data_IF_708882493347
#
_entry.id   IF_708882493347
#
_cell.length_a   1.000
_cell.length_b   1.000
_cell.length_c   1.000
_cell.angle_alpha   90.00
_cell.angle_beta   90.00
_cell.angle_gamma   90.00
#
_symmetry.space_group_name_H-M   'P 1'
#
loop_
_entity.id
_entity.type
_entity.pdbx_description
1 polymer ?
#
# COMPACT_ATOMS: atom_id res chain seq x y z
N UNK A 1 -12.44 -8.21 -5.10
CA UNK A 1 -11.93 -7.34 -6.15
C UNK A 1 -10.48 -7.62 -5.65
N UNK A 2 -9.54 -7.88 -5.57
CA UNK A 2 -8.06 -7.44 -5.40
C UNK A 2 -7.59 -6.47 -6.41
N UNK A 3 -7.06 -5.23 -5.39
CA UNK A 3 -6.72 -3.90 -5.85
C UNK A 3 -4.85 -4.16 -5.35
N UNK A 4 -3.56 -4.11 -6.19
CA UNK A 4 -2.75 -3.93 -6.02
C UNK A 4 -2.19 -2.47 -6.35
N UNK A 5 -1.80 -1.80 -5.37
CA UNK A 5 -1.36 -0.85 -5.21
C UNK A 5 0.18 -0.75 -5.54
N UNK A 6 1.03 0.30 -6.60
CA UNK A 6 2.16 -0.42 -6.67
C UNK A 6 2.96 0.96 -7.07
N UNK A 7 3.79 1.36 -6.05
CA UNK A 7 4.60 2.81 -5.43
C UNK A 7 4.11 3.00 -3.93
N UNK A 8 5.08 3.38 -3.36
CA UNK A 8 4.37 3.70 -1.52
C UNK A 8 4.74 5.28 -1.41
N UNK A 9 5.08 5.69 -2.03
CA UNK A 9 5.25 7.54 -1.70
C UNK A 9 4.19 8.31 -1.13
N UNK A 10 3.75 9.13 -1.42
CA UNK A 10 2.90 10.05 -0.75
C UNK A 10 1.39 10.04 -1.61
N UNK A 11 1.76 9.39 -2.98
CA UNK A 11 0.69 9.35 -3.85
C UNK A 11 0.04 8.25 -4.12
N UNK A 12 0.59 7.14 -3.32
CA UNK A 12 0.22 5.68 -3.15
C UNK A 12 -0.47 5.21 -2.20
N UNK A 13 0.41 6.29 -1.42
CA UNK A 13 -0.23 5.81 -0.01
C UNK A 13 -1.60 6.51 0.08
N UNK A 14 -1.97 7.83 -0.14
CA UNK A 14 -2.98 8.75 -0.19
C UNK A 14 -4.35 7.83 -0.33
N UNK A 15 -3.62 6.98 -1.97
CA UNK A 15 -4.85 6.62 -2.78
C UNK A 15 -5.12 4.67 -1.96
N UNK A 16 -4.13 4.61 -1.63
CA UNK A 16 -4.71 3.11 -0.88
C UNK A 16 -5.49 3.82 0.37
N UNK A 17 -5.03 4.21 1.15
CA UNK A 17 -5.95 4.74 2.23
C UNK A 17 -7.66 5.23 1.95
N UNK A 18 -7.52 5.61 0.82
CA UNK A 18 -8.98 6.52 0.28
C UNK A 18 -9.66 5.21 -0.16
N UNK A 19 -8.85 4.48 -0.60
CA UNK A 19 -10.00 2.84 -0.87
C UNK A 19 -10.08 2.31 -0.08
N UNK A 20 -9.17 2.06 0.96
CA UNK A 20 -9.80 1.10 1.67
C UNK A 20 -11.00 0.87 2.95
N UNK A 21 -11.75 2.42 2.39
CA UNK A 21 -12.61 2.94 3.42
C UNK A 21 -13.99 2.06 2.26
N UNK A 22 -13.47 1.41 0.91
CA UNK A 22 -14.66 1.02 0.21
C UNK A 22 -14.20 -0.72 -0.17
N UNK A 23 -12.96 -0.60 -0.13
CA UNK A 23 -12.72 -2.21 -0.54
C UNK A 23 -11.45 -3.04 0.95
N UNK A 24 -11.70 -4.37 0.95
CA UNK A 24 -11.26 -4.86 1.99
C UNK A 24 -10.05 -5.87 1.32
N UNK A 25 -9.60 -5.82 -0.41
CA UNK A 25 -8.60 -6.19 -0.62
C UNK A 25 -7.46 -5.72 -1.12
N UNK A 26 -6.98 -4.82 -0.40
CA UNK A 26 -5.84 -4.03 -1.05
C UNK A 26 -4.42 -4.14 -0.64
N UNK A 27 -3.44 -4.52 -1.45
CA UNK A 27 -2.21 -4.49 -1.46
C UNK A 27 -1.01 -3.75 -1.58
N UNK A 28 -0.56 -2.72 -0.79
CA UNK A 28 -0.01 -2.20 -1.07
C UNK A 28 2.13 -2.75 -1.49
N UNK A 29 2.60 -2.26 -2.54
CA UNK A 29 3.57 -2.96 -2.65
C UNK A 29 4.58 -1.42 -2.33
N UNK A 30 5.95 -1.78 -1.80
CA UNK A 30 7.28 -0.78 -1.31
C UNK A 30 8.33 -1.60 -1.99
N UNK A 31 8.81 -0.82 -2.94
CA UNK A 31 10.24 -0.91 -3.87
C UNK A 31 11.28 -2.18 -2.15
N UNK A 32 11.06 -1.18 -0.97
CA UNK A 32 12.22 -1.47 0.33
C UNK A 32 12.17 -2.17 0.91
N UNK A 33 12.55 -3.57 1.52
CA UNK A 33 11.99 -4.04 2.49
C UNK A 33 12.00 -3.42 3.96
N UNK A 34 13.07 -2.78 3.80
CA UNK A 34 13.12 -1.74 5.38
C UNK A 34 11.54 -1.04 5.04
N UNK A 35 11.43 -0.41 4.31
CA UNK A 35 10.14 0.55 4.19
C UNK A 35 9.20 0.06 4.35
N UNK A 36 8.61 -1.04 4.13
CA UNK A 36 7.56 -2.01 4.10
C UNK A 36 7.00 -2.28 5.58
N UNK A 37 8.57 -3.04 6.02
CA UNK A 37 8.51 -3.50 7.34
C UNK A 37 8.28 -2.37 8.20
N UNK A 38 8.44 -1.13 8.20
CA UNK A 38 8.17 0.32 9.22
C UNK A 38 6.79 0.84 8.91
N UNK A 39 6.22 0.53 7.64
CA UNK A 39 4.79 0.52 7.05
C UNK A 39 4.01 -0.28 7.99
N UNK A 40 4.00 -1.74 7.79
CA UNK A 40 3.68 -2.57 8.70
C UNK A 40 3.33 -2.19 10.06
N UNK A 41 4.14 -1.74 10.43
CA UNK A 41 4.60 -1.59 12.14
C UNK A 41 3.49 -0.15 12.47
N UNK A 42 4.14 0.40 11.97
CA UNK A 42 3.89 2.03 12.12
C UNK A 42 2.34 2.51 11.60
N UNK A 43 2.02 1.97 10.36
CA UNK A 43 0.76 2.19 9.88
C UNK A 43 0.92 3.75 9.18
N UNK A 44 2.01 4.34 9.51
CA UNK A 44 2.22 5.64 8.78
C UNK A 44 3.74 5.97 8.18
N UNK A 45 3.38 6.36 6.51
CA UNK A 45 3.98 6.76 5.63
C UNK A 45 4.67 8.34 5.82
N UNK A 46 5.67 8.54 7.27
CA UNK A 46 5.93 9.52 7.74
C UNK A 46 7.33 10.66 6.62
N UNK A 47 7.60 9.44 5.92
CA UNK A 47 8.62 10.35 4.83
C UNK A 47 7.49 11.18 3.84
N UNK A 48 6.66 10.80 3.41
CA UNK A 48 5.51 11.32 2.40
C UNK A 48 4.51 11.83 2.63
N UNK A 49 3.92 11.15 3.43
CA UNK A 49 2.28 11.28 3.91
C UNK A 49 2.28 11.37 5.67
N UNK A 50 3.24 12.89 6.23
CA UNK A 50 2.90 12.37 7.48
C UNK A 50 1.19 12.74 8.03
N UNK A 51 1.10 11.88 9.12
CA UNK A 51 -0.42 12.25 10.23
C UNK A 51 -1.61 11.61 9.15
N UNK A 52 -1.31 10.70 8.69
CA UNK A 52 -2.40 9.84 7.81
C UNK A 52 -1.81 8.34 8.03
N UNK A 53 -3.18 7.73 8.63
CA UNK A 53 -2.78 6.51 9.41
C UNK A 53 -3.34 5.26 8.13
N UNK A 54 -2.40 4.58 7.84
CA UNK A 54 -2.84 3.18 7.05
C UNK A 54 -3.71 2.37 7.46
N UNK A 55 -5.10 1.96 7.09
CA UNK A 55 -5.62 1.12 7.66
C UNK A 55 -5.40 -0.70 7.99
N UNK A 56 -5.38 -1.20 8.75
CA UNK A 56 -4.66 -2.14 9.60
C UNK A 56 -4.92 -3.17 8.50
N UNK A 57 -6.08 -3.13 7.67
CA UNK A 57 -7.10 -4.41 6.99
C UNK A 57 -5.78 -4.09 5.26
N UNK A 58 -5.13 -3.37 4.83
CA UNK A 58 -4.28 -3.14 3.46
C UNK A 58 -3.14 -3.93 4.42
N UNK A 59 -3.12 -4.90 3.10
CA UNK A 59 -1.52 -5.71 3.35
C UNK A 59 -0.60 -4.90 2.45
N UNK A 60 0.67 -4.93 3.17
CA UNK A 60 2.00 -4.30 2.67
C UNK A 60 2.83 -5.20 2.41
N UNK A 61 3.64 -5.34 1.19
CA UNK A 61 4.80 -5.86 1.12
C UNK A 61 6.01 -5.15 -0.36
N UNK A 62 6.86 -5.43 0.07
CA UNK A 62 8.12 -5.49 -0.67
C UNK A 62 8.58 -6.65 -1.70
N UNK A 63 7.40 -7.37 -2.05
CA UNK A 63 7.50 -8.77 -3.13
C UNK A 63 6.19 -8.62 -4.03
N UNK A 64 6.94 -7.88 -5.30
CA UNK A 64 6.24 -7.19 -6.42
C UNK A 64 5.28 -8.84 -7.04
N UNK A 65 6.00 -9.96 -6.95
CA UNK A 65 5.01 -10.67 -7.46
C UNK A 65 3.83 -11.29 -6.57
N UNK A 66 4.13 -11.48 -5.24
CA UNK A 66 3.44 -11.08 -4.41
C UNK A 66 1.77 -10.06 -4.34
N UNK A 67 2.19 -8.79 -4.70
CA UNK A 67 1.32 -7.79 -4.99
C UNK A 67 0.54 -7.68 -5.55
N UNK A 68 0.77 -8.34 -7.19
CA UNK A 68 0.09 -8.51 -8.49
C UNK A 68 -0.65 -9.62 -8.55
N UNK A 69 -0.47 -10.63 -7.98
CA UNK A 69 -1.07 -12.18 -7.75
C UNK A 69 -2.63 -12.18 -7.42
N UNK A 70 -3.03 -12.89 -8.24
CA UNK A 70 -4.26 -12.58 -7.87
C UNK A 70 -4.75 -11.18 -8.28
N UNK A 71 -4.39 -10.26 -8.53
CA UNK A 71 -5.21 -8.64 -8.49
C UNK A 71 -5.92 -8.55 -9.77
N UNK A 72 -7.58 -8.12 -9.96
CA UNK A 72 -7.81 -7.59 -10.60
C UNK A 72 -7.49 -6.09 -10.78
N UNK A 73 -7.05 -5.44 -10.70
CA UNK A 73 -6.89 -3.78 -10.87
C UNK A 73 -5.32 -3.61 -10.63
N UNK A 74 -4.41 -3.41 -11.04
CA UNK A 74 -2.92 -2.88 -10.56
C UNK A 74 -2.97 -1.45 -11.10
N UNK A 75 -2.92 -0.67 -9.94
CA UNK A 75 -2.43 1.01 -10.05
C UNK A 75 -0.88 1.26 -9.87
N UNK A 76 -0.56 2.07 -10.61
CA UNK A 76 1.03 2.48 -10.73
C UNK A 76 1.34 3.96 -10.36
N UNK A 77 1.78 4.15 -9.25
CA UNK A 77 1.74 5.16 -8.88
C UNK A 77 3.25 6.18 -8.51
N UNK A 78 4.05 5.55 -9.46
CA UNK A 78 5.57 5.41 -9.32
C UNK A 78 5.66 7.19 -9.87
#
# INVERSE_FOLDING_TARGET
MKIAMIGSGGWGTAMVTSLAARHDDLELYCRREEAARELKETRENKEYLPGVRIPVHVKITSDLEKAVSGADCVVLST
#
